data_IF_068582157639
#
_entry.id   IF_068582157639
#
_cell.length_a   1.000
_cell.length_b   1.000
_cell.length_c   1.000
_cell.angle_alpha   90.00
_cell.angle_beta   90.00
_cell.angle_gamma   90.00
#
_symmetry.space_group_name_H-M   'P 1'
#
loop_
_entity.id
_entity.type
_entity.pdbx_description
1 polymer ?
#
# COMPACT_ATOMS: atom_id res chain seq x y z
N UNK A 1 5.98 -12.19 9.81
CA UNK A 1 5.45 -12.03 8.90
C UNK A 1 6.15 -10.51 7.84
N UNK A 2 6.48 -10.85 6.74
CA UNK A 2 6.15 -9.67 5.97
C UNK A 2 5.95 -9.12 4.85
N UNK A 3 5.14 -8.56 4.48
CA UNK A 3 4.64 -7.72 3.74
C UNK A 3 5.13 -6.50 2.63
N UNK A 4 4.56 -6.37 1.81
CA UNK A 4 4.62 -5.51 0.58
C UNK A 4 3.89 -3.74 0.68
N UNK A 5 4.59 -2.38 1.22
CA UNK A 5 3.52 -1.68 1.09
C UNK A 5 3.68 -0.73 -0.20
N UNK A 6 2.89 -0.66 -1.25
CA UNK A 6 3.12 -0.11 -2.36
C UNK A 6 1.92 1.20 -2.67
N UNK A 7 2.16 2.18 -3.45
CA UNK A 7 0.91 3.60 -3.02
C UNK A 7 1.43 3.90 -4.82
N UNK A 8 0.41 5.01 -5.49
CA UNK A 8 0.38 5.60 -6.23
C UNK A 8 1.01 5.18 -7.39
N UNK A 9 0.91 4.24 -7.98
CA UNK A 9 1.15 3.51 -9.30
C UNK A 9 0.56 4.14 -10.95
N UNK A 10 -0.75 5.02 -10.61
CA UNK A 10 -1.23 5.69 -11.67
C UNK A 10 -0.97 5.23 -12.88
N UNK A 11 -1.29 4.05 -13.28
CA UNK A 11 -1.57 3.10 -14.18
C UNK A 11 0.17 2.52 -15.02
N UNK A 12 0.86 3.33 -14.26
CA UNK A 12 2.67 2.70 -14.76
C UNK A 12 3.04 1.20 -14.54
N UNK A 13 2.14 0.10 -15.22
CA UNK A 13 2.19 -1.11 -14.99
C UNK A 13 4.00 -1.40 -15.77
N UNK A 14 4.91 -0.87 -16.38
CA UNK A 14 5.98 -1.73 -16.71
C UNK A 14 6.68 -1.28 -15.07
N UNK A 15 6.84 -0.18 -14.38
CA UNK A 15 6.92 0.11 -13.11
C UNK A 15 6.80 -1.01 -12.40
N UNK A 16 5.09 -1.17 -11.90
CA UNK A 16 4.47 -1.95 -11.17
C UNK A 16 5.09 -3.64 -11.24
N UNK A 17 5.28 -3.79 -12.38
CA UNK A 17 5.79 -5.49 -12.73
C UNK A 17 6.87 -5.40 -12.37
N UNK A 18 8.01 -4.53 -12.52
CA UNK A 18 9.16 -4.53 -11.82
C UNK A 18 9.20 -4.91 -10.24
N UNK A 19 8.00 -4.11 -9.35
CA UNK A 19 7.93 -4.33 -7.90
C UNK A 19 7.31 -5.63 -7.97
N UNK A 20 6.14 -6.43 -8.64
CA UNK A 20 5.80 -7.34 -8.06
C UNK A 20 6.96 -8.50 -8.29
N UNK A 21 7.77 -8.17 -9.62
CA UNK A 21 8.79 -9.51 -9.80
C UNK A 21 9.88 -9.36 -8.55
N UNK A 22 10.05 -8.27 -7.77
CA UNK A 22 10.64 -8.31 -6.70
C UNK A 22 9.98 -8.59 -5.37
N UNK A 23 8.72 -8.28 -5.26
CA UNK A 23 8.07 -8.88 -4.35
C UNK A 23 7.73 -10.12 -4.15
N UNK A 24 7.96 -10.92 -5.28
CA UNK A 24 7.25 -12.50 -5.42
C UNK A 24 9.33 -12.47 -5.11
N UNK A 25 10.06 -11.98 -5.39
CA UNK A 25 11.61 -12.89 -5.56
C UNK A 25 11.73 -12.74 -3.65
N UNK A 26 11.06 -12.04 -3.07
CA UNK A 26 11.10 -11.85 -1.50
C UNK A 26 10.39 -13.02 -0.82
N UNK A 27 9.72 -13.48 -1.55
CA UNK A 27 8.31 -14.62 -0.89
C UNK A 27 7.48 -13.93 -0.14
N UNK A 28 6.77 -12.37 -0.66
CA UNK A 28 5.92 -11.91 -0.03
C UNK A 28 4.63 -12.14 -0.88
N UNK A 29 3.85 -12.81 0.42
CA UNK A 29 2.06 -13.09 0.00
C UNK A 29 1.08 -12.01 0.19
N UNK A 30 1.45 -11.17 0.71
CA UNK A 30 0.50 -9.90 1.35
C UNK A 30 1.01 -8.55 0.88
N UNK A 31 0.21 -7.85 -0.44
CA UNK A 31 0.28 -6.40 -0.89
C UNK A 31 -0.56 -5.30 -0.36
N UNK A 32 -0.02 -4.24 0.45
CA UNK A 32 -0.72 -3.38 1.22
C UNK A 32 -0.98 -2.15 0.37
N UNK A 33 -1.77 -1.33 -0.83
CA UNK A 33 -1.82 -0.39 -1.25
C UNK A 33 -2.56 0.73 -0.83
N UNK A 34 -1.86 1.86 -0.70
CA UNK A 34 -2.50 3.06 -0.19
C UNK A 34 -2.80 3.87 -0.97
N UNK A 35 -3.69 3.22 -2.10
CA UNK A 35 -4.45 4.61 -2.93
C UNK A 35 -3.60 4.39 -4.50
N UNK A 36 -4.01 5.67 -4.94
CA UNK A 36 -3.54 6.08 -6.73
C UNK A 36 -3.56 4.95 -7.43
N UNK A 37 -4.03 3.99 -7.55
CA UNK A 37 -3.97 2.97 -8.27
C UNK A 37 -4.14 3.20 -10.06
N UNK A 38 -5.18 4.07 -10.02
CA UNK A 38 -5.82 4.55 -10.96
C UNK A 38 -7.10 4.11 -11.75
N UNK A 39 -6.51 2.64 -12.26
CA UNK A 39 -7.74 1.76 -12.50
C UNK A 39 -8.06 0.60 -12.66
N UNK A 40 -9.02 0.25 -12.80
CA UNK A 40 -9.48 -1.25 -12.49
C UNK A 40 -8.53 -1.99 -13.05
N UNK A 41 -8.49 -1.83 -14.44
CA UNK A 41 -7.72 -2.42 -15.55
C UNK A 41 -6.11 -2.77 -14.88
N UNK A 42 -5.82 -1.68 -14.07
CA UNK A 42 -4.13 -2.05 -12.99
C UNK A 42 -4.88 -3.14 -11.34
N UNK A 43 -5.84 -2.94 -11.18
CA UNK A 43 -6.71 -3.45 -10.04
C UNK A 43 -6.50 -4.61 -10.23
N UNK A 44 -6.33 -5.17 -11.70
CA UNK A 44 -6.47 -6.62 -11.84
C UNK A 44 -5.18 -7.28 -12.14
N UNK A 45 -4.53 -6.18 -12.58
CA UNK A 45 -2.87 -7.03 -12.48
C UNK A 45 -2.94 -7.09 -11.01
N UNK A 46 -2.93 -6.55 -10.10
CA UNK A 46 -3.04 -6.60 -8.76
C UNK A 46 -3.26 -8.52 -8.46
N UNK A 47 -4.42 -8.26 -8.41
CA UNK A 47 -5.62 -9.67 -7.93
C UNK A 47 -5.34 -10.55 -8.75
N UNK A 48 -4.54 -10.53 -10.22
CA UNK A 48 -3.86 -11.75 -11.09
C UNK A 48 -2.81 -12.08 -10.08
N UNK A 49 -2.08 -11.44 -9.76
CA UNK A 49 -0.83 -12.12 -8.70
C UNK A 49 -1.07 -13.12 -7.65
N UNK A 50 -2.36 -13.27 -7.99
CA UNK A 50 -2.94 -14.11 -6.40
C UNK A 50 -2.55 -13.78 -5.03
N UNK A 51 -1.77 -13.42 -4.86
CA UNK A 51 -1.46 -12.53 -3.66
C UNK A 51 -2.27 -12.25 -3.09
N UNK A 52 -2.28 -11.94 -1.25
CA UNK A 52 -3.33 -11.00 -0.61
C UNK A 52 -3.45 -9.49 -1.10
N UNK A 53 -4.42 -9.21 -1.29
CA UNK A 53 -3.81 -7.43 -1.31
C UNK A 53 -5.66 -6.74 -0.51
N UNK A 54 -4.63 -5.63 0.33
CA UNK A 54 -5.57 -4.85 0.79
C UNK A 54 -5.22 -3.22 0.02
N UNK A 55 -6.38 -2.92 0.01
CA UNK A 55 -6.52 -1.36 -0.57
C UNK A 55 -7.00 -0.27 0.07
N UNK A 56 -6.59 1.03 0.17
CA UNK A 56 -7.80 2.44 0.12
C UNK A 56 -7.54 2.58 -1.25
N UNK A 57 -9.03 3.59 -1.25
CA UNK A 57 -8.89 4.37 -2.32
C UNK A 57 -7.93 5.59 -1.96
N UNK A 58 -7.58 6.06 -3.28
CA UNK A 58 -6.93 7.43 -3.31
C UNK A 58 -8.10 8.57 -4.03
N UNK A 59 -7.26 9.50 -4.75
CA UNK A 59 -8.23 10.89 -5.07
C UNK A 59 -7.74 10.64 -6.87
N UNK A 60 -7.13 9.41 -7.33
CA UNK A 60 -6.74 9.57 -8.95
C UNK A 60 -7.50 8.10 -9.39
N UNK A 61 -7.94 7.70 -8.70
CA UNK A 61 -9.15 6.68 -8.87
C UNK A 61 -10.12 7.01 -10.02
N UNK A 62 -10.01 6.62 -11.40
CA UNK A 62 -11.35 6.85 -12.70
C UNK A 62 -12.41 6.07 -12.17
N UNK A 63 -12.02 4.77 -11.60
CA UNK A 63 -13.49 4.23 -11.17
C UNK A 63 -13.46 3.17 -9.90
N UNK A 64 -13.98 4.83 -8.69
CA UNK A 64 -13.41 4.24 -7.36
C UNK A 64 -14.46 2.96 -7.10
N UNK A 65 -16.17 3.50 -7.56
CA UNK A 65 -17.18 2.52 -6.91
C UNK A 65 -16.60 0.80 -7.68
N UNK A 66 -16.55 0.63 -9.00
CA UNK A 66 -16.17 -0.35 -9.75
C UNK A 66 -14.97 -1.21 -8.87
N UNK A 67 -13.86 -0.32 -8.72
CA UNK A 67 -13.20 -0.77 -7.72
C UNK A 67 -13.58 -1.40 -6.25
N UNK A 68 -13.98 -0.34 -5.81
CA UNK A 68 -14.80 -1.06 -4.48
C UNK A 68 -15.29 -2.34 -4.44
N UNK A 69 -16.00 -2.37 -5.50
CA UNK A 69 -16.97 -3.56 -5.76
C UNK A 69 -16.49 -4.79 -6.39
N UNK A 70 -15.22 -4.50 -6.63
CA UNK A 70 -14.16 -5.64 -7.48
C UNK A 70 -13.84 -7.43 -6.06
N UNK A 71 -14.16 -6.38 -4.96
CA UNK A 71 -13.67 -7.08 -3.90
C UNK A 71 -15.13 -8.18 -3.52
N UNK A 72 -16.20 -7.98 -4.07
CA UNK A 72 -17.35 -9.06 -4.12
C UNK A 72 -16.56 -10.12 -5.42
N UNK A 73 -15.55 -10.16 -6.42
CA UNK A 73 -15.50 -10.69 -7.59
C UNK A 73 -14.36 -11.39 -6.77
N UNK A 74 -13.29 -11.11 -6.28
CA UNK A 74 -12.06 -11.48 -5.82
C UNK A 74 -11.49 -11.77 -3.94
N UNK A 75 -11.56 -13.10 -4.13
CA UNK A 75 -11.50 -13.48 -2.82
C UNK A 75 -9.97 -12.83 -2.37
N UNK A 76 -9.06 -12.53 -2.78
CA UNK A 76 -7.87 -11.99 -2.42
C UNK A 76 -7.65 -10.76 -2.23
N UNK A 77 -9.16 -10.40 -2.62
CA UNK A 77 -9.30 -8.30 -2.42
C UNK A 77 -9.70 -8.03 -1.39
N UNK A 78 -9.27 -6.36 -0.79
CA UNK A 78 -10.14 -6.24 0.04
C UNK A 78 -10.11 -4.36 0.13
N UNK A 79 -10.97 -3.65 -0.19
CA UNK A 79 -10.88 -2.33 -0.57
C UNK A 79 -11.62 -1.82 0.21
N UNK A 80 -11.04 -0.92 0.80
CA UNK A 80 -11.34 0.33 1.83
C UNK A 80 -11.51 1.43 1.08
N UNK A 81 -13.07 2.41 1.18
CA UNK A 81 -13.46 3.51 0.57
C UNK A 81 -12.27 4.60 0.81
N UNK A 82 -11.72 4.71 2.11
CA UNK A 82 -11.02 5.83 3.16
C UNK A 82 -9.95 5.43 3.81
N UNK A 83 -10.20 4.80 4.26
CA UNK A 83 -9.58 4.18 5.90
C UNK A 83 -9.60 2.92 6.01
N UNK A 84 -8.72 2.38 6.01
CA UNK A 84 -9.20 0.29 6.37
C UNK A 84 -7.92 0.09 7.89
N UNK A 85 -8.70 -0.89 8.68
CA UNK A 85 -8.11 -1.14 9.66
C UNK A 85 -8.02 -2.86 9.00
N UNK A 86 -7.05 -3.32 9.18
CA UNK A 86 -6.35 -4.51 9.49
C UNK A 86 -5.68 -5.56 10.59
N UNK A 87 -6.12 -6.87 10.58
CA UNK A 87 -5.37 -7.76 11.31
C UNK A 87 -4.82 -8.57 11.00
N UNK A 88 -3.10 -8.52 11.32
CA UNK A 88 -2.66 -9.36 10.34
C UNK A 88 -1.46 -9.56 11.00
N UNK A 89 -1.14 -10.99 11.29
CA UNK A 89 -0.03 -11.33 12.21
C UNK A 89 0.35 -10.80 13.52
N UNK A 90 -1.06 -10.63 14.57
CA UNK A 90 -1.30 -10.25 15.72
C UNK A 90 -0.78 -8.39 15.55
N UNK A 91 -1.07 -8.15 14.61
CA UNK A 91 -0.51 -6.00 14.86
C UNK A 91 -2.17 -5.84 13.82
N UNK A 92 -2.02 -4.94 14.65
CA UNK A 92 -3.51 -3.56 13.89
C UNK A 92 -2.65 -2.66 12.89
N UNK A 93 -3.29 -3.06 11.92
CA UNK A 93 -2.51 -1.79 10.92
C UNK A 93 -3.48 -1.29 10.42
N UNK A 94 -3.19 -0.07 10.11
CA UNK A 94 -3.84 1.46 9.48
C UNK A 94 -3.48 1.71 8.26
N UNK A 95 -4.32 1.82 7.46
CA UNK A 95 -4.41 2.05 5.83
C UNK A 95 -4.94 3.26 5.20
N UNK A 96 -4.43 4.03 4.63
CA UNK A 96 -5.26 5.65 4.27
C UNK A 96 -4.52 6.06 3.62
N UNK A 97 -5.14 6.28 2.21
CA UNK A 97 -4.29 7.51 1.35
C UNK A 97 -3.57 8.51 1.77
N UNK A 98 -4.49 9.39 2.73
CA UNK A 98 -4.34 11.17 3.01
C UNK A 98 -3.07 11.25 4.34
N UNK A 99 -2.40 12.13 3.98
CA UNK A 99 -1.09 11.70 5.51
C UNK A 99 -1.47 12.48 6.80
N UNK A 100 -2.35 13.04 6.52
CA UNK A 100 -3.10 14.10 7.73
C UNK A 100 -3.89 12.78 8.34
N UNK A 101 -4.79 11.99 7.72
CA UNK A 101 -5.64 11.22 8.46
C UNK A 101 -4.59 9.98 9.18
N UNK A 102 -3.38 10.13 8.26
CA UNK A 102 -2.52 8.85 8.80
C UNK A 102 -1.57 9.30 10.01
N UNK A 103 -1.19 10.43 9.94
CA UNK A 103 -1.04 11.29 11.34
C UNK A 103 -2.30 10.90 12.88
N UNK A 104 -2.95 11.42 12.31
CA UNK A 104 -4.14 11.26 12.86
C UNK A 104 -4.52 9.43 13.71
N UNK A 105 -4.31 8.65 13.00
CA UNK A 105 -4.26 7.70 13.28
C UNK A 105 -2.76 6.65 14.04
N UNK A 106 -1.74 7.61 13.68
CA UNK A 106 -0.68 6.77 14.68
C UNK A 106 -0.30 7.51 15.94
N UNK A 107 -1.04 8.90 16.02
CA UNK A 107 -0.96 9.68 17.42
C UNK A 107 -1.75 8.95 18.11
N UNK A 108 -3.25 8.14 17.88
CA UNK A 108 -3.79 7.76 18.53
C UNK A 108 -3.73 6.35 19.29
N UNK A 109 -2.33 5.76 18.77
CA UNK A 109 -1.77 4.87 19.67
C UNK A 109 -2.80 3.41 19.40
N UNK A 110 -3.17 3.32 18.94
CA UNK A 110 -3.99 2.37 18.68
C UNK A 110 -3.69 1.72 17.43
N UNK A 111 -2.68 1.46 16.64
CA UNK A 111 -1.61 0.70 15.49
C UNK A 111 -0.26 0.74 15.99
N UNK A 112 -0.18 -0.64 15.63
CA UNK A 112 1.16 -0.71 14.93
C UNK A 112 1.91 -0.52 13.92
N UNK A 113 0.78 -0.37 13.09
CA UNK A 113 1.43 -0.01 11.65
C UNK A 113 0.35 1.16 11.43
N UNK A 114 0.85 2.34 10.19
CA UNK A 114 -0.12 3.32 10.02
C UNK A 114 0.74 3.29 8.21
N UNK A 115 0.12 2.93 6.93
CA UNK A 115 0.51 3.01 5.83
C UNK A 115 -0.49 4.34 5.53
N UNK A 116 0.26 5.04 4.18
CA UNK A 116 -0.11 6.13 3.37
C UNK A 116 0.22 6.53 2.51
N UNK A 117 -0.65 7.18 1.31
CA UNK A 117 0.10 7.54 0.34
C UNK A 117 0.40 8.74 -0.19
N UNK A 118 -0.33 9.31 -1.21
CA UNK A 118 -0.02 10.66 -1.76
C UNK A 118 0.60 11.75 -1.49
N UNK A 119 1.82 11.79 -1.35
CA UNK A 119 3.03 12.91 -1.10
C UNK A 119 3.90 12.32 -2.38
N UNK A 120 3.79 11.11 -2.93
CA UNK A 120 4.59 10.54 -4.02
C UNK A 120 6.00 10.01 -3.29
N UNK A 121 6.31 10.72 -1.72
CA UNK A 121 7.97 10.77 -1.25
C UNK A 121 8.26 9.58 0.02
N UNK A 122 8.73 8.88 -0.39
CA UNK A 122 9.34 8.03 0.37
C UNK A 122 9.50 8.90 1.97
N UNK A 123 9.02 7.89 3.27
CA UNK A 123 8.73 8.49 4.53
C UNK A 123 8.55 7.69 5.47
N UNK A 124 9.32 7.91 6.87
CA UNK A 124 9.12 7.06 7.59
C UNK A 124 9.22 7.59 9.02
N UNK A 125 8.26 7.21 10.19
CA UNK A 125 8.61 8.01 11.29
C UNK A 125 8.03 7.47 12.51
N UNK A 126 8.79 6.89 13.49
CA UNK A 126 8.01 6.56 14.57
C UNK A 126 7.40 7.38 15.54
N UNK A 127 5.89 7.14 15.48
CA UNK A 127 5.04 8.12 16.88
C UNK A 127 4.47 7.19 17.61
N UNK A 128 5.47 7.31 19.13
CA UNK A 128 4.95 6.79 20.28
C UNK A 128 5.39 5.15 19.72
N UNK A 129 4.37 3.81 19.72
CA UNK A 129 5.04 2.71 19.61
C UNK A 129 4.75 2.86 17.75
N UNK A 130 3.99 3.22 17.19
CA UNK A 130 3.37 3.50 16.30
C UNK A 130 4.00 3.59 15.19
N UNK A 131 4.38 2.46 13.92
CA UNK A 131 5.13 2.96 12.28
C UNK A 131 4.56 3.80 12.03
N UNK A 132 4.53 4.56 11.29
CA UNK A 132 3.88 5.54 10.37
C UNK A 132 4.93 5.63 9.27
N UNK A 133 4.43 5.03 7.90
CA UNK A 133 5.46 4.78 6.69
C UNK A 133 4.42 5.48 5.41
N UNK A 134 5.01 6.09 4.53
CA UNK A 134 5.05 6.45 3.10
C UNK A 134 5.63 5.48 2.41
N UNK A 135 5.36 4.61 1.07
CA UNK A 135 6.24 3.70 0.56
C UNK A 135 6.65 4.53 -0.80
N UNK A 136 6.27 6.27 -0.78
CA UNK A 136 6.20 6.51 -2.09
C UNK A 136 5.53 6.88 -3.08
N UNK A 137 6.29 6.33 -4.44
CA UNK A 137 5.18 6.06 -5.49
C UNK A 137 6.09 4.98 -6.56
N UNK A 138 4.97 3.77 -6.62
CA UNK A 138 5.47 3.25 -8.01
C UNK A 138 5.63 4.09 -9.52
N UNK A 139 5.16 4.98 -9.64
CA UNK A 139 4.75 5.36 -11.10
C UNK A 139 5.97 6.26 -11.30
N UNK A 140 6.92 7.12 -10.31
CA UNK A 140 8.17 7.71 -10.67
C UNK A 140 7.43 9.28 -11.64
N UNK A 141 5.99 9.99 -11.43
CA UNK A 141 5.75 10.86 -11.73
C UNK A 141 5.94 12.23 -11.19
N UNK A 142 6.11 12.15 -10.24
CA UNK A 142 5.74 13.07 -9.32
C UNK A 142 7.59 13.26 -8.10
N UNK A 143 7.63 11.97 -7.55
CA UNK A 143 8.42 11.54 -6.98
C UNK A 143 9.82 11.37 -7.98
N UNK A 144 10.92 11.41 -7.12
CA UNK A 144 12.68 11.41 -7.60
C UNK A 144 12.95 10.02 -8.79
N UNK A 145 12.44 8.93 -7.69
CA UNK A 145 12.19 7.19 -7.99
C UNK A 145 11.25 6.61 -7.99
N UNK A 146 11.33 5.29 -8.94
CA UNK A 146 10.06 4.73 -8.53
C UNK A 146 10.37 3.83 -6.93
N UNK A 147 9.68 3.44 -6.22
CA UNK A 147 9.97 3.21 -4.60
C UNK A 147 8.44 2.62 -4.24
N UNK A 148 9.23 1.52 -3.27
CA UNK A 148 8.13 1.04 -2.23
C UNK A 148 8.70 -0.12 -1.05
N UNK A 149 7.91 0.27 0.03
CA UNK A 149 8.41 -0.62 1.35
C UNK A 149 8.17 -2.00 1.51
N UNK A 150 9.08 -2.67 2.10
CA UNK A 150 9.10 -4.24 2.73
C UNK A 150 9.17 -4.05 4.25
N UNK A 151 7.95 -4.50 4.74
CA UNK A 151 7.75 -4.21 5.92
C UNK A 151 7.69 -5.83 6.97
N UNK A 152 8.49 -5.78 8.01
CA UNK A 152 8.64 -7.00 8.73
C UNK A 152 7.44 -6.78 10.01
N UNK A 153 6.56 -7.46 9.68
CA UNK A 153 5.53 -7.42 10.63
C UNK A 153 5.76 -7.16 12.44
N UNK A 154 6.71 -8.63 12.54
CA UNK A 154 7.33 -9.02 13.50
C UNK A 154 8.38 -7.75 14.66
N UNK A 155 8.56 -7.64 13.69
CA UNK A 155 9.95 -6.62 14.00
C UNK A 155 9.73 -5.12 13.96
N UNK A 156 9.35 -4.74 13.44
CA UNK A 156 8.85 -3.34 12.78
C UNK A 156 9.63 -2.75 12.22
N UNK A 157 10.86 -3.69 11.91
CA UNK A 157 12.11 -2.90 10.54
C UNK A 157 11.37 -2.75 9.52
N UNK A 158 11.28 -2.10 8.89
CA UNK A 158 11.30 -1.73 6.94
C UNK A 158 12.49 -1.61 6.51
N UNK A 159 12.44 -1.90 5.30
CA UNK A 159 13.40 -1.41 3.88
C UNK A 159 12.71 -0.74 2.91
N UNK A 160 13.05 0.77 2.47
CA UNK A 160 13.00 0.93 0.79
C UNK A 160 13.46 0.44 -0.02
N UNK A 161 12.59 -0.12 -1.06
CA UNK A 161 13.12 -0.59 -2.57
C UNK A 161 13.03 0.72 -3.55
N UNK A 162 14.58 0.48 -3.90
CA UNK A 162 14.04 1.86 -4.89
C UNK A 162 14.01 0.65 -6.54
N UNK A 163 13.14 0.99 -7.66
CA UNK A 163 13.06 0.43 -8.54
C UNK A 163 14.14 0.91 -9.45
N UNK A 164 14.90 0.59 -10.22
CA UNK A 164 15.54 1.05 -11.50
C UNK A 164 14.43 1.17 -12.70
#
# INVERSE_FOLDING_TARGET
MKVAVISDIHDRTDKLDKALEVISSCNIHTIICCGDIASVKTLEVLVATGKTIFCCLGNAEREPEEMFYAQNEHKNLTVFKEVGEIKLAGKTIGLTHYPHRAQNMAESGAFDFVFYGHNHTPWAKKIGDTVLLNPGEIAAFYGPQSTFALVNLKTGNYELKILA
#
